data_IF_604213143688
#
_entry.id   IF_604213143688
#
_cell.length_a   1.000
_cell.length_b   1.000
_cell.length_c   1.000
_cell.angle_alpha   90.00
_cell.angle_beta   90.00
_cell.angle_gamma   90.00
#
_symmetry.space_group_name_H-M   'P 1'
#
loop_
_entity.id
_entity.type
_entity.pdbx_description
1 polymer ?
#
# COMPACT_ATOMS: atom_id res chain seq x y z
N UNK A 1 10.49 12.55 17.00
CA UNK A 1 9.89 11.75 16.52
C UNK A 1 11.11 11.20 15.27
N UNK A 2 12.47 10.36 15.67
CA UNK A 2 12.94 9.29 14.61
C UNK A 2 12.11 9.02 13.30
N UNK A 3 12.63 9.87 12.25
CA UNK A 3 11.23 8.92 11.13
C UNK A 3 12.34 7.40 11.01
N UNK A 4 11.79 6.41 11.04
CA UNK A 4 12.21 5.49 10.73
C UNK A 4 12.48 4.92 9.52
N UNK A 5 13.85 5.11 8.89
CA UNK A 5 14.63 5.27 7.79
C UNK A 5 13.44 4.16 6.84
N UNK A 6 13.06 4.52 5.76
CA UNK A 6 12.42 3.87 4.67
C UNK A 6 12.89 2.64 4.52
N UNK A 7 12.31 1.21 4.03
CA UNK A 7 12.90 0.34 3.82
C UNK A 7 12.83 0.27 2.31
N UNK A 8 13.78 -0.58 2.02
CA UNK A 8 14.71 -0.92 0.69
C UNK A 8 13.35 -0.80 -0.39
N UNK A 9 12.68 -1.90 -0.11
CA UNK A 9 11.42 -1.79 -0.42
C UNK A 9 10.21 -0.61 -0.76
N UNK A 10 10.22 -0.01 0.45
CA UNK A 10 9.32 1.08 0.70
C UNK A 10 10.33 2.29 -0.16
N UNK A 11 11.58 2.26 -0.57
CA UNK A 11 12.41 3.67 -1.56
C UNK A 11 12.20 3.07 -3.13
N UNK A 12 11.93 1.58 -3.55
CA UNK A 12 11.63 1.12 -4.67
C UNK A 12 10.37 1.95 -4.91
N UNK A 13 9.23 1.88 -3.81
CA UNK A 13 7.76 2.19 -4.37
C UNK A 13 7.69 3.79 -4.56
N UNK A 14 8.33 4.54 -3.93
CA UNK A 14 8.48 6.39 -4.53
C UNK A 14 8.70 6.02 -5.84
N UNK A 15 7.41 6.09 -6.56
CA UNK A 15 7.44 6.12 -8.23
C UNK A 15 7.33 7.36 -8.45
N UNK A 16 6.11 8.47 -7.56
CA UNK A 16 6.05 9.36 -7.65
C UNK A 16 5.91 10.07 -5.96
N UNK A 17 5.84 11.67 -6.02
CA UNK A 17 6.08 12.32 -4.58
C UNK A 17 4.82 12.16 -4.07
N UNK A 18 3.63 12.05 -4.47
CA UNK A 18 2.67 11.24 -4.18
C UNK A 18 2.49 10.09 -2.93
N UNK A 19 3.46 9.02 -2.82
CA UNK A 19 3.59 7.96 -2.20
C UNK A 19 4.25 8.02 -1.25
N UNK A 20 5.00 8.92 -0.72
CA UNK A 20 5.62 9.21 0.33
C UNK A 20 4.53 9.87 1.44
N UNK A 21 3.81 10.65 1.60
CA UNK A 21 2.65 11.17 2.53
C UNK A 21 2.16 9.91 2.58
N UNK A 22 1.28 9.28 1.56
CA UNK A 22 0.33 8.02 1.66
C UNK A 22 1.34 6.68 2.71
N UNK A 23 2.46 6.74 2.10
CA UNK A 23 3.11 5.11 3.15
C UNK A 23 3.34 5.98 4.45
N UNK A 24 3.76 7.25 4.57
CA UNK A 24 3.25 7.58 5.90
C UNK A 24 2.47 7.50 6.86
N UNK A 25 1.16 8.25 6.10
CA UNK A 25 0.00 7.66 6.47
C UNK A 25 -0.18 6.05 7.15
N UNK A 26 0.34 5.42 6.55
CA UNK A 26 -0.28 3.66 6.63
C UNK A 26 0.64 3.40 7.99
N UNK A 27 2.08 4.18 7.85
CA UNK A 27 3.05 3.78 8.89
C UNK A 27 2.77 4.19 10.17
N UNK A 28 1.77 5.62 10.22
CA UNK A 28 1.32 5.76 11.33
C UNK A 28 0.31 5.51 12.50
N UNK A 29 -0.25 4.39 11.37
CA UNK A 29 -1.57 3.17 11.90
C UNK A 29 -0.77 2.25 12.82
N UNK A 30 -1.50 2.14 13.96
CA UNK A 30 -1.33 0.97 14.78
C UNK A 30 -2.08 -0.10 14.15
N UNK A 31 -1.50 -1.45 14.61
CA UNK A 31 -1.32 -2.55 13.96
C UNK A 31 -3.04 -2.84 14.11
N UNK A 32 -3.92 -2.46 15.31
CA UNK A 32 -5.19 -2.84 15.02
C UNK A 32 -6.30 -1.18 14.45
N UNK A 33 -5.42 -0.19 14.35
CA UNK A 33 -6.19 0.23 13.30
C UNK A 33 -6.22 -0.04 11.64
N UNK A 34 -5.09 -0.67 11.11
CA UNK A 34 -4.72 -0.82 9.97
C UNK A 34 -5.77 -2.66 9.53
N UNK A 35 -5.95 -3.02 10.98
CA UNK A 35 -6.45 -4.06 11.20
C UNK A 35 -7.77 -4.41 10.85
N UNK A 36 -8.37 -3.13 11.28
CA UNK A 36 -9.79 -2.75 11.31
C UNK A 36 -10.10 -2.30 10.39
N UNK A 37 -9.48 -1.12 9.18
CA UNK A 37 -9.55 -0.68 8.26
C UNK A 37 -9.20 -1.44 7.49
N UNK A 38 -8.45 -2.61 7.04
CA UNK A 38 -8.27 -3.77 5.99
C UNK A 38 -9.90 -4.56 6.41
N UNK A 39 -10.32 -5.32 7.29
CA UNK A 39 -11.44 -5.61 7.50
C UNK A 39 -12.62 -5.01 7.04
N UNK A 40 -12.58 -3.35 6.73
CA UNK A 40 -14.00 -2.38 6.80
C UNK A 40 -13.61 -2.09 5.07
N UNK A 41 -12.87 -3.16 4.19
CA UNK A 41 -12.84 -2.25 2.92
C UNK A 41 -12.41 -3.72 2.03
N UNK A 42 -12.77 -3.77 0.73
CA UNK A 42 -12.39 -4.36 -0.36
C UNK A 42 -12.00 -3.46 -1.60
N UNK A 43 -11.56 -4.51 -2.56
CA UNK A 43 -11.13 -3.39 -3.74
C UNK A 43 -12.10 -4.20 -4.48
N UNK A 44 -13.22 -2.97 -5.29
CA UNK A 44 -14.27 -3.55 -6.19
C UNK A 44 -13.64 -4.48 -7.28
N UNK A 45 -14.57 -5.18 -7.68
CA UNK A 45 -14.32 -6.80 -8.40
C UNK A 45 -13.84 -5.77 -9.64
N UNK A 46 -14.09 -4.96 -10.21
CA UNK A 46 -13.90 -4.33 -11.78
C UNK A 46 -12.47 -4.05 -11.69
N UNK A 47 -12.26 -3.77 -10.41
CA UNK A 47 -10.22 -3.36 -9.94
C UNK A 47 -9.90 -4.08 -9.43
N UNK A 48 -9.69 -5.27 -9.32
CA UNK A 48 -8.88 -6.83 -9.20
C UNK A 48 -7.68 -6.87 -10.07
N UNK A 49 -8.41 -7.13 -11.05
CA UNK A 49 -6.54 -7.11 -12.04
C UNK A 49 -6.06 -6.13 -12.29
N UNK A 50 -6.33 -4.65 -11.94
CA UNK A 50 -5.95 -3.47 -11.44
C UNK A 50 -4.57 -3.54 -10.28
N UNK A 51 -5.23 -3.95 -9.12
CA UNK A 51 -5.16 -4.15 -7.83
C UNK A 51 -4.02 -5.38 -8.41
N UNK A 52 -3.96 -6.48 -8.72
CA UNK A 52 -3.14 -7.74 -8.78
C UNK A 52 -1.79 -7.29 -9.57
N UNK A 53 -1.76 -6.28 -10.89
CA UNK A 53 -0.99 -5.89 -11.63
C UNK A 53 0.26 -5.08 -10.45
N UNK A 54 -0.37 -4.35 -9.98
CA UNK A 54 0.17 -3.09 -9.31
C UNK A 54 0.84 -3.80 -8.00
N UNK A 55 0.21 -5.06 -7.68
CA UNK A 55 1.14 -5.95 -6.42
C UNK A 55 2.12 -6.79 -7.08
N UNK A 56 2.10 -6.83 -8.09
CA UNK A 56 3.70 -7.68 -8.84
C UNK A 56 4.64 -7.57 -8.20
N UNK A 57 4.69 -5.93 -8.33
CA UNK A 57 6.43 -5.47 -7.91
C UNK A 57 6.58 -6.05 -6.32
N UNK A 58 5.67 -5.74 -5.64
CA UNK A 58 5.67 -5.73 -4.36
C UNK A 58 5.98 -7.88 -3.52
N UNK A 59 5.33 -8.30 -4.49
CA UNK A 59 5.67 -9.62 -4.59
C UNK A 59 6.71 -10.20 -5.11
N UNK A 60 7.21 -9.58 -5.98
CA UNK A 60 8.59 -10.14 -6.53
C UNK A 60 9.77 -9.40 -5.45
N UNK A 61 9.89 -8.20 -5.15
CA UNK A 61 10.08 -8.13 -3.75
C UNK A 61 10.74 -8.60 -2.86
N UNK A 62 9.63 -9.12 -2.00
CA UNK A 62 9.21 -10.34 -0.97
C UNK A 62 9.55 -11.47 -1.16
N UNK A 63 9.79 -12.09 -2.48
CA UNK A 63 10.04 -13.27 -3.23
C UNK A 63 11.59 -13.18 -2.97
N UNK A 64 12.53 -12.01 -3.56
CA UNK A 64 13.39 -11.93 -3.45
C UNK A 64 14.28 -12.05 -2.16
N UNK A 65 13.86 -11.34 -1.29
CA UNK A 65 14.28 -11.54 0.42
C UNK A 65 14.07 -12.65 1.53
N UNK A 66 12.66 -13.41 0.39
CA UNK A 66 12.25 -14.73 1.13
C UNK A 66 12.98 -15.50 0.83
N UNK A 67 13.22 -15.93 -0.86
CA UNK A 67 14.46 -16.60 -1.14
C UNK A 67 15.69 -16.61 -0.20
N UNK A 68 16.15 -15.08 0.22
CA UNK A 68 17.65 -14.99 0.19
C UNK A 68 17.83 -15.16 2.05
N UNK A 69 16.45 -15.48 2.71
CA UNK A 69 16.59 -15.24 4.19
C UNK A 69 16.16 -17.00 4.19
N UNK A 70 15.51 -17.87 3.54
CA UNK A 70 15.38 -19.41 3.25
C UNK A 70 16.08 -20.39 2.43
N UNK A 71 17.16 -19.27 1.95
CA UNK A 71 18.35 -20.18 1.21
C UNK A 71 17.49 -21.00 -0.10
N UNK A 72 16.40 -20.76 -0.51
CA UNK A 72 14.67 -21.50 -2.00
C UNK A 72 14.48 -20.62 -2.67
N UNK A 73 14.00 -21.31 -3.82
CA UNK A 73 13.43 -20.51 -4.84
C UNK A 73 11.83 -20.41 -4.41
N UNK A 74 10.91 -19.52 -4.16
CA UNK A 74 9.98 -19.08 -3.72
C UNK A 74 9.19 -19.93 -4.61
N UNK A 75 9.40 -20.32 -6.20
CA UNK A 75 8.67 -20.69 -7.30
C UNK A 75 8.44 -22.30 -6.63
N UNK A 76 9.21 -23.08 -6.41
CA UNK A 76 9.36 -24.42 -6.05
C UNK A 76 8.82 -24.73 -4.49
N UNK A 77 8.51 -23.48 -3.60
CA UNK A 77 7.73 -23.63 -2.24
C UNK A 77 6.76 -22.67 -2.23
N UNK A 78 5.73 -22.89 -3.39
CA UNK A 78 4.62 -21.96 -3.28
C UNK A 78 3.44 -21.51 -2.20
N UNK A 79 3.53 -22.78 -1.20
CA UNK A 79 2.70 -22.86 -0.04
C UNK A 79 3.43 -22.67 0.74
N UNK A 80 4.66 -22.28 0.80
CA UNK A 80 5.17 -22.05 2.43
C UNK A 80 5.82 -20.64 2.11
N UNK A 81 5.65 -20.09 0.92
CA UNK A 81 5.79 -18.59 0.61
C UNK A 81 4.67 -17.92 0.82
N UNK A 82 3.28 -18.58 0.07
CA UNK A 82 1.67 -17.92 0.60
C UNK A 82 1.94 -17.83 2.07
N UNK A 83 2.46 -18.78 2.59
CA UNK A 83 1.79 -18.37 4.29
C UNK A 83 2.50 -17.23 4.69
N UNK A 84 4.00 -17.39 4.53
CA UNK A 84 4.83 -16.49 5.18
C UNK A 84 4.30 -15.43 4.45
N UNK A 85 3.66 -14.74 3.44
CA UNK A 85 3.82 -13.50 3.04
C UNK A 85 2.56 -13.12 3.37
N UNK A 86 1.39 -14.00 3.56
CA UNK A 86 0.79 -13.50 4.56
C UNK A 86 0.71 -13.19 6.06
N UNK A 87 1.35 -13.99 6.28
CA UNK A 87 1.71 -13.91 7.78
C UNK A 87 2.45 -12.55 8.20
N UNK A 88 3.24 -11.95 7.08
CA UNK A 88 4.21 -11.07 6.92
C UNK A 88 3.34 -10.09 7.36
N UNK A 89 1.91 -9.22 6.78
CA UNK A 89 1.17 -8.38 7.19
C UNK A 89 1.45 -7.50 5.57
N UNK A 90 2.59 -7.84 4.87
CA UNK A 90 2.95 -7.35 3.79
C UNK A 90 1.67 -7.28 2.44
N UNK A 91 0.71 -8.26 2.76
CA UNK A 91 -0.38 -8.42 1.97
C UNK A 91 -1.39 -7.24 2.20
N UNK A 92 -1.30 -7.07 3.72
CA UNK A 92 -2.12 -5.92 4.04
C UNK A 92 -2.04 -4.32 3.79
N UNK A 93 -0.46 -4.35 3.94
CA UNK A 93 0.07 -3.14 3.98
C UNK A 93 -0.01 -2.47 2.33
N UNK A 94 0.34 -3.14 1.74
CA UNK A 94 -0.20 -3.10 0.16
C UNK A 94 -1.59 -2.75 -0.67
N UNK A 95 -2.36 -3.47 -0.01
CA UNK A 95 -4.42 -3.38 0.29
C UNK A 95 -4.56 -1.70 0.51
N UNK A 96 -4.10 -1.67 1.63
CA UNK A 96 -3.93 -0.15 2.64
C UNK A 96 -3.35 0.96 1.53
N UNK A 97 -2.37 0.75 1.09
CA UNK A 97 -1.79 1.64 0.14
C UNK A 97 -2.53 1.77 -1.14
N UNK A 98 -2.82 0.49 -2.15
CA UNK A 98 -3.96 0.48 -3.07
C UNK A 98 -5.27 1.57 -2.79
N UNK A 99 -5.40 1.07 -1.42
CA UNK A 99 -7.12 1.86 -1.45
C UNK A 99 -6.53 3.52 -1.07
N UNK A 100 -5.81 3.70 -0.56
CA UNK A 100 -5.41 5.40 -0.08
C UNK A 100 -4.89 5.93 -1.67
N UNK A 101 -4.41 5.25 -2.52
CA UNK A 101 -4.08 5.52 -3.70
C UNK A 101 -5.24 5.91 -4.91
N UNK A 102 -6.08 5.11 -4.64
CA UNK A 102 -7.34 4.61 -5.64
C UNK A 102 -8.47 4.27 -4.51
N UNK A 103 -8.96 5.77 -3.64
CA UNK A 103 -10.06 5.59 -2.60
C UNK A 103 -11.05 5.69 -3.94
N UNK A 104 -11.27 5.98 -4.64
CA UNK A 104 -12.43 5.33 -5.75
C UNK A 104 -12.61 3.86 -6.43
N UNK A 105 -11.57 2.99 -6.29
CA UNK A 105 -11.70 1.97 -6.56
C UNK A 105 -11.75 0.95 -5.31
N UNK A 106 -12.59 1.52 -4.27
CA UNK A 106 -12.61 0.47 -2.79
C UNK A 106 -14.37 0.53 -2.69
N UNK A 107 -14.59 -0.01 -2.09
CA UNK A 107 -16.07 -0.56 -1.32
C UNK A 107 -15.69 -0.79 0.14
N UNK A 108 -16.60 0.37 0.67
CA UNK A 108 -16.75 -0.17 2.22
C UNK A 108 -17.65 -1.08 2.45
N UNK A 109 -16.76 -2.10 3.30
CA UNK A 109 -17.64 -3.20 3.80
C UNK A 109 -18.17 -3.04 5.12
N UNK A 110 -17.54 -2.47 6.32
CA UNK A 110 -18.45 -1.70 7.25
C UNK A 110 -17.75 0.05 7.92
N UNK A 111 -18.77 0.39 8.14
CA UNK A 111 -18.48 2.24 8.16
C UNK A 111 -18.23 2.26 9.59
N UNK A 112 -17.07 2.26 10.05
CA UNK A 112 -16.46 3.16 11.61
C UNK A 112 -15.52 4.23 10.92
N UNK A 113 -15.50 4.64 12.24
CA UNK A 113 -14.65 5.90 12.01
C UNK A 113 -13.25 6.15 11.86
N UNK A 114 -12.48 4.91 12.24
CA UNK A 114 -11.16 4.96 11.82
C UNK A 114 -11.09 4.83 10.39
N UNK A 115 -12.13 3.90 9.77
CA UNK A 115 -11.76 3.70 8.08
C UNK A 115 -12.17 5.00 7.70
N UNK A 116 -12.96 5.70 8.28
CA UNK A 116 -13.47 6.89 7.18
C UNK A 116 -12.44 7.82 7.47
N UNK A 117 -11.91 8.45 9.09
CA UNK A 117 -10.97 8.96 9.33
C UNK A 117 -9.57 8.83 8.10
N UNK A 118 -8.99 7.39 8.14
CA UNK A 118 -7.78 6.89 6.95
C UNK A 118 -8.57 7.50 5.55
N UNK A 119 -9.48 7.16 4.64
CA UNK A 119 -9.87 7.47 3.68
C UNK A 119 -9.71 9.29 3.78
N UNK A 120 -10.85 9.82 4.37
CA UNK A 120 -10.48 11.34 4.11
C UNK A 120 -8.97 11.86 4.44
N UNK A 121 -8.40 11.47 5.36
CA UNK A 121 -6.90 11.66 5.51
C UNK A 121 -6.07 11.31 3.92
N UNK A 122 -6.25 10.26 3.13
CA UNK A 122 -5.80 9.72 1.91
C UNK A 122 -6.42 10.55 0.98
N UNK A 123 -7.57 11.05 1.02
CA UNK A 123 -8.05 11.83 -0.12
C UNK A 123 -7.51 13.16 -0.28
N UNK A 124 -7.31 13.81 0.86
CA UNK A 124 -6.75 14.83 1.62
C UNK A 124 -5.18 15.24 1.11
N UNK A 125 -4.80 14.07 1.51
CA UNK A 125 -2.75 13.75 0.72
C UNK A 125 -2.76 14.37 -0.47
N UNK A 126 -3.84 13.05 -1.35
CA UNK A 126 -3.81 13.05 -2.38
C UNK A 126 -4.09 14.47 -2.94
N UNK A 127 -5.20 14.85 -2.43
CA UNK A 127 -5.15 16.22 -3.09
C UNK A 127 -4.25 17.78 -2.92
N UNK A 128 -3.52 17.45 -1.87
CA UNK A 128 -2.71 18.50 -1.50
C UNK A 128 -1.50 18.25 -2.08
N UNK A 129 -0.97 17.03 -2.84
CA UNK A 129 0.56 16.44 -3.29
C UNK A 129 -0.08 17.02 -4.85
N UNK A 130 -1.10 16.52 -5.23
CA UNK A 130 -1.55 17.41 -6.46
C UNK A 130 -1.59 18.98 -6.81
N UNK A 131 -2.11 19.43 -5.71
CA UNK A 131 -1.98 20.66 -5.79
C UNK A 131 -0.69 21.59 -5.96
N UNK A 132 0.41 21.22 -4.85
CA UNK A 132 1.92 21.02 -4.77
C UNK A 132 2.33 20.98 -6.02
N UNK A 133 2.44 19.73 -6.40
CA UNK A 133 2.94 19.37 -8.13
C UNK A 133 2.60 19.88 -9.28
N UNK A 134 1.11 20.53 -9.59
CA UNK A 134 0.31 20.72 -10.73
C UNK A 134 1.14 22.45 -10.52
N UNK A 135 1.51 23.21 -9.31
CA UNK A 135 1.80 24.16 -9.15
C UNK A 135 3.35 24.51 -9.75
N UNK A 136 3.69 23.28 -9.83
CA UNK A 136 5.00 23.40 -10.19
C UNK A 136 5.90 23.06 -11.26
N UNK A 137 4.83 22.35 -11.98
CA UNK A 137 5.14 22.21 -13.99
C UNK A 137 4.83 23.27 -14.45
N UNK A 138 5.56 24.21 -14.67
CA UNK A 138 4.75 25.65 -15.32
C UNK A 138 5.15 25.23 -17.52
N UNK A 139 5.57 24.03 -17.67
CA UNK A 139 6.00 23.95 -19.16
C UNK A 139 4.83 23.32 -19.73
N UNK A 140 3.85 23.12 -19.73
CA UNK A 140 2.78 22.23 -20.64
C UNK A 140 1.84 23.26 -21.01
N UNK A 141 2.08 24.40 -21.99
CA UNK A 141 1.31 24.90 -22.94
C UNK A 141 1.98 25.48 -23.96
#
# INVERSE_FOLDING_TARGET
MYWEKLTSAERKLIKEPSDFPIISLIKSLSCLERNVIYNSIRIKEEHQEEYKKMQEPWVDDFKELWGENHKRNPDEYPAEFSTDFLESGEYERYRLYYSARNPQNIEIIKVNPITSEFLAKAIETISIVSILFDNYSPNSK
#
